data_IF_448731857838
#
_entry.id   IF_448731857838
#
_cell.length_a   1.000
_cell.length_b   1.000
_cell.length_c   1.000
_cell.angle_alpha   90.00
_cell.angle_beta   90.00
_cell.angle_gamma   90.00
#
_symmetry.space_group_name_H-M   'P 1'
#
loop_
_entity.id
_entity.type
_entity.pdbx_description
1 polymer ?
#
# COMPACT_ATOMS: atom_id res chain seq x y z
N UNK A 1 -23.63 -19.70 -26.68
CA UNK A 1 -22.26 -18.95 -26.91
C UNK A 1 -21.22 -18.44 -25.58
N UNK A 2 -20.12 -18.75 -25.27
CA UNK A 2 -19.63 -18.39 -24.47
C UNK A 2 -18.79 -17.11 -24.85
N UNK A 3 -19.22 -16.18 -24.43
CA UNK A 3 -18.50 -14.82 -24.44
C UNK A 3 -16.85 -14.78 -24.14
N UNK A 4 -16.18 -14.75 -25.09
CA UNK A 4 -14.97 -14.97 -25.18
C UNK A 4 -14.62 -13.40 -23.97
N UNK A 5 -14.00 -13.98 -22.93
CA UNK A 5 -13.38 -12.73 -21.55
C UNK A 5 -12.44 -11.71 -22.58
N UNK A 6 -12.30 -10.61 -22.91
CA UNK A 6 -11.74 -9.53 -22.93
C UNK A 6 -10.41 -9.49 -22.37
N UNK A 7 -10.52 -9.99 -21.09
CA UNK A 7 -9.03 -9.85 -20.59
C UNK A 7 -8.13 -11.00 -20.83
N UNK A 8 -8.58 -12.34 -21.36
CA UNK A 8 -7.78 -13.58 -21.48
C UNK A 8 -7.17 -13.36 -23.18
N UNK A 9 -7.35 -12.86 -23.78
CA UNK A 9 -7.05 -12.46 -25.33
C UNK A 9 -5.98 -11.68 -25.68
N UNK A 10 -5.07 -12.10 -26.85
CA UNK A 10 -3.79 -11.64 -27.14
C UNK A 10 -3.38 -9.76 -27.23
N UNK A 11 -4.55 -9.30 -27.43
CA UNK A 11 -4.49 -7.98 -27.33
C UNK A 11 -4.71 -7.80 -25.73
N UNK A 12 -5.25 -8.40 -24.50
CA UNK A 12 -5.07 -8.05 -23.11
C UNK A 12 -3.74 -8.49 -22.69
N UNK A 13 -2.69 -9.62 -23.41
CA UNK A 13 -1.46 -9.85 -22.77
C UNK A 13 -0.62 -8.81 -23.46
N UNK A 14 -0.96 -8.26 -24.59
CA UNK A 14 -0.25 -6.98 -25.11
C UNK A 14 0.11 -5.84 -24.38
N UNK A 15 -1.20 -5.02 -24.01
CA UNK A 15 -1.82 -4.41 -23.48
C UNK A 15 -0.66 -4.28 -21.89
N UNK A 16 -0.72 -5.59 -21.33
CA UNK A 16 -0.52 -6.12 -19.87
C UNK A 16 0.67 -5.70 -20.15
N UNK A 17 1.58 -6.35 -21.11
CA UNK A 17 3.26 -6.15 -21.66
C UNK A 17 4.02 -4.81 -21.64
N UNK A 18 2.94 -4.39 -22.42
CA UNK A 18 3.47 -2.61 -22.66
C UNK A 18 3.11 -2.03 -21.38
N UNK A 19 2.46 -2.08 -20.37
CA UNK A 19 1.79 -1.78 -19.25
C UNK A 19 3.15 -2.13 -18.46
N UNK A 20 3.68 -3.05 -18.30
CA UNK A 20 4.81 -3.63 -17.64
C UNK A 20 6.01 -2.76 -18.08
N UNK A 21 6.63 -2.82 -19.06
CA UNK A 21 7.74 -2.03 -19.80
C UNK A 21 7.74 -0.88 -19.41
N UNK A 22 6.37 0.04 -18.98
CA UNK A 22 6.57 0.90 -18.73
C UNK A 22 6.29 1.06 -17.05
N UNK A 23 5.96 0.31 -16.38
CA UNK A 23 6.38 0.11 -14.91
C UNK A 23 7.36 -0.02 -14.60
N UNK A 24 8.62 -1.13 -15.09
CA UNK A 24 9.53 -1.16 -14.91
C UNK A 24 10.61 -0.24 -15.34
N UNK A 25 9.84 0.81 -16.33
CA UNK A 25 10.90 2.05 -16.45
C UNK A 25 10.47 3.02 -15.45
N UNK A 26 9.28 2.99 -14.55
CA UNK A 26 9.22 3.84 -13.63
C UNK A 26 9.97 3.88 -12.42
N UNK A 27 9.58 2.06 -12.06
CA UNK A 27 10.66 1.91 -10.96
C UNK A 27 10.62 0.38 -11.08
N UNK A 28 12.28 -0.56 -11.35
CA UNK A 28 12.83 -1.70 -11.46
C UNK A 28 11.52 -2.63 -9.88
N UNK A 29 11.22 -1.89 -8.75
CA UNK A 29 10.43 -2.80 -8.03
C UNK A 29 9.40 -3.14 -8.03
N UNK A 30 8.92 -2.34 -8.99
CA UNK A 30 7.25 -2.72 -9.34
C UNK A 30 7.60 -4.13 -10.37
N UNK A 31 6.10 -4.82 -9.83
CA UNK A 31 5.97 -6.28 -10.80
C UNK A 31 6.04 -6.15 -11.98
N UNK A 32 6.13 -7.44 -12.80
CA UNK A 32 5.07 -7.51 -14.12
C UNK A 32 4.07 -7.33 -13.43
N UNK A 33 2.94 -7.17 -14.40
CA UNK A 33 1.90 -7.08 -13.92
C UNK A 33 1.15 -8.18 -14.41
N UNK A 34 0.46 -8.73 -13.26
CA UNK A 34 -0.24 -10.12 -12.85
C UNK A 34 -1.47 -9.92 -14.52
N UNK A 35 -1.65 -11.01 -14.69
CA UNK A 35 -2.90 -11.34 -15.58
C UNK A 35 -4.31 -11.15 -14.37
N UNK A 36 -5.41 -10.14 -15.15
CA UNK A 36 -6.43 -9.56 -14.77
C UNK A 36 -7.32 -10.62 -14.32
N UNK A 37 -7.92 -10.83 -13.59
CA UNK A 37 -8.80 -11.86 -12.93
C UNK A 37 -9.80 -12.36 -13.96
N UNK A 38 -9.93 -13.46 -14.23
CA UNK A 38 -11.33 -13.67 -15.12
C UNK A 38 -12.52 -13.84 -14.10
N UNK A 39 -12.32 -13.81 -12.71
CA UNK A 39 -13.54 -13.98 -12.17
C UNK A 39 -13.66 -12.12 -11.44
N UNK A 40 -14.14 -11.69 -12.22
CA UNK A 40 -14.40 -10.64 -11.62
C UNK A 40 -16.01 -9.65 -12.17
N UNK A 41 -16.38 -9.07 -11.05
CA UNK A 41 -17.84 -8.34 -11.15
C UNK A 41 -18.41 -8.03 -12.48
N UNK A 42 -17.03 -7.19 -13.22
CA UNK A 42 -17.14 -6.66 -14.58
C UNK A 42 -16.22 -6.66 -15.24
N UNK A 43 -15.76 -6.69 -16.46
CA UNK A 43 -14.73 -6.26 -17.39
C UNK A 43 -14.85 -5.09 -18.50
N UNK A 44 -14.43 -4.30 -18.30
CA UNK A 44 -14.06 -2.95 -18.79
C UNK A 44 -13.19 -3.15 -20.31
N UNK A 45 -13.22 -2.49 -21.64
CA UNK A 45 -11.71 -2.18 -22.44
C UNK A 45 -12.28 -1.01 -23.27
N UNK A 46 -11.34 -0.08 -23.70
CA UNK A 46 -11.33 0.95 -24.88
C UNK A 46 -10.22 0.44 -25.79
N UNK A 47 -11.28 0.58 -27.05
CA UNK A 47 -10.18 0.63 -28.04
C UNK A 47 -10.58 1.98 -28.81
N UNK A 48 -9.79 2.25 -30.07
CA UNK A 48 -8.99 3.20 -31.03
C UNK A 48 -9.87 2.69 -31.56
N UNK A 49 -10.39 3.60 -32.74
CA UNK A 49 -11.57 3.43 -33.87
C UNK A 49 -11.43 1.97 -35.13
N UNK A 50 -9.88 2.12 -34.89
CA UNK A 50 -9.50 0.60 -36.02
C UNK A 50 -9.72 -0.62 -35.17
N UNK A 51 -10.28 -0.93 -34.18
CA UNK A 51 -10.10 -2.20 -33.36
C UNK A 51 -9.05 -2.40 -32.31
N UNK A 52 -8.04 -1.76 -32.36
CA UNK A 52 -7.07 -2.02 -31.33
C UNK A 52 -7.11 -1.85 -30.14
N UNK A 53 -6.72 -2.38 -29.11
CA UNK A 53 -7.27 -2.45 -27.27
C UNK A 53 -6.23 -1.40 -27.06
N UNK A 54 -6.65 -0.36 -26.20
CA UNK A 54 -5.93 0.86 -25.66
C UNK A 54 -5.66 1.19 -24.22
N UNK A 55 -6.62 0.02 -23.55
CA UNK A 55 -7.14 -0.35 -22.12
C UNK A 55 -7.46 -1.66 -21.85
N UNK A 56 -7.36 -2.20 -20.92
CA UNK A 56 -8.61 -2.72 -20.32
C UNK A 56 -8.22 -2.84 -18.54
N UNK A 57 -10.08 -2.99 -18.13
CA UNK A 57 -9.55 -3.11 -16.43
C UNK A 57 -10.78 -4.29 -16.25
N UNK A 58 -10.27 -5.13 -14.84
CA UNK A 58 -11.35 -6.20 -13.95
C UNK A 58 -11.65 -5.23 -13.10
N UNK A 59 -12.91 -5.09 -12.63
CA UNK A 59 -13.41 -4.86 -11.26
C UNK A 59 -13.99 -5.51 -10.46
N UNK A 60 -13.87 -5.47 -9.28
CA UNK A 60 -14.13 -6.26 -8.10
C UNK A 60 -14.73 -5.36 -7.22
N UNK A 61 -15.55 -6.09 -6.50
CA UNK A 61 -16.26 -5.19 -5.10
C UNK A 61 -15.65 -6.24 -3.90
N UNK A 62 -15.40 -5.34 -2.87
CA UNK A 62 -14.92 -5.93 -1.68
C UNK A 62 -15.85 -5.33 -0.44
N UNK A 63 -15.80 -6.07 0.13
CA UNK A 63 -16.73 -5.85 1.65
C UNK A 63 -16.05 -6.18 2.81
N UNK A 64 -15.49 -5.15 3.44
CA UNK A 64 -14.70 -5.82 4.62
C UNK A 64 -15.75 -6.81 5.74
N UNK A 65 -14.97 -6.49 6.27
CA UNK A 65 -15.53 -7.58 7.79
C UNK A 65 -15.38 -6.70 8.86
N UNK A 66 -16.22 -6.59 9.43
CA UNK A 66 -16.72 -5.07 10.82
C UNK A 66 -15.78 -5.49 12.16
N UNK A 67 -15.51 -6.99 12.10
CA UNK A 67 -14.73 -6.65 13.22
C UNK A 67 -12.92 -7.08 12.63
N UNK A 68 -12.80 -7.04 11.16
CA UNK A 68 -11.41 -6.88 11.33
C UNK A 68 -10.48 -5.35 11.07
N UNK A 69 -9.39 -6.08 11.63
CA UNK A 69 -8.35 -4.66 11.91
C UNK A 69 -8.24 -4.16 10.48
N UNK A 70 -8.29 -4.49 9.35
CA UNK A 70 -8.16 -4.08 8.03
C UNK A 70 -9.23 -3.09 7.52
N UNK A 71 -10.22 -3.04 8.19
CA UNK A 71 -11.50 -1.89 7.78
C UNK A 71 -10.99 -1.04 8.47
N UNK A 72 -10.29 -0.27 9.40
CA UNK A 72 -9.78 0.50 10.30
C UNK A 72 -9.02 1.74 8.95
N UNK A 73 -8.49 0.96 7.58
CA UNK A 73 -7.61 1.59 6.83
C UNK A 73 -8.20 1.83 5.55
N UNK A 74 -9.47 1.71 5.91
CA UNK A 74 -10.35 1.85 4.03
C UNK A 74 -11.81 2.35 4.47
N UNK A 75 -12.56 2.37 3.08
CA UNK A 75 -13.80 2.37 3.80
C UNK A 75 -14.19 0.54 3.64
N UNK A 76 -15.87 0.58 4.07
CA UNK A 76 -16.05 -0.25 4.67
C UNK A 76 -16.59 -1.69 2.79
N UNK A 77 -16.85 -0.57 1.89
CA UNK A 77 -17.34 -1.48 0.64
C UNK A 77 -16.16 -0.05 -0.55
N UNK A 78 -15.52 -1.28 -0.68
CA UNK A 78 -14.15 -0.94 -1.79
C UNK A 78 -14.50 -1.46 -3.11
N UNK A 79 -14.82 -0.92 -4.47
CA UNK A 79 -14.85 -1.04 -5.56
C UNK A 79 -13.69 -0.67 -6.45
N UNK A 80 -12.86 -1.88 -6.30
CA UNK A 80 -11.72 -1.71 -7.08
C UNK A 80 -11.20 -2.13 -8.63
N UNK A 81 -10.49 -0.91 -9.58
CA UNK A 81 -9.80 -1.18 -10.72
C UNK A 81 -8.66 -1.37 -10.23
N UNK A 82 -8.51 -2.76 -11.21
CA UNK A 82 -7.11 -3.32 -12.17
C UNK A 82 -7.44 -2.98 -13.55
N UNK A 83 -6.26 -2.34 -13.68
CA UNK A 83 -6.41 -1.43 -15.16
C UNK A 83 -4.85 -1.75 -15.81
N UNK A 84 -4.73 -1.85 -17.04
CA UNK A 84 -3.67 -2.01 -17.94
C UNK A 84 -4.28 -1.18 -19.20
N UNK A 85 -3.40 -0.74 -19.16
CA UNK A 85 -3.17 1.00 -20.26
C UNK A 85 -1.95 0.55 -21.30
N UNK A 86 -2.11 0.13 -22.61
CA UNK A 86 -1.36 0.28 -23.58
C UNK A 86 -0.31 1.38 -24.08
N UNK A 87 0.88 1.36 -24.14
CA UNK A 87 1.71 2.17 -24.96
C UNK A 87 3.15 2.48 -23.69
N UNK A 88 3.68 3.86 -24.56
CA UNK A 88 4.50 4.64 -23.36
C UNK A 88 3.84 5.63 -22.79
N UNK A 89 5.15 6.17 -21.66
CA UNK A 89 4.69 7.23 -20.78
C UNK A 89 3.99 8.67 -21.42
N UNK A 90 2.86 8.61 -21.15
CA UNK A 90 2.91 10.11 -22.22
C UNK A 90 0.91 10.01 -21.90
N UNK A 91 0.82 11.47 -23.27
CA UNK A 91 -0.92 11.54 -23.31
C UNK A 91 -1.61 10.54 -23.91
N UNK A 92 -1.09 9.94 -24.46
CA UNK A 92 -1.72 8.46 -25.18
C UNK A 92 -2.27 7.62 -23.70
N UNK A 93 -1.50 7.52 -23.13
CA UNK A 93 -1.69 6.61 -22.03
C UNK A 93 -2.87 7.30 -21.03
N UNK A 94 -2.47 8.50 -20.60
CA UNK A 94 -3.41 9.75 -20.31
C UNK A 94 -4.89 9.65 -20.42
N UNK A 95 -4.99 9.40 -21.61
CA UNK A 95 -6.46 9.58 -22.68
C UNK A 95 -7.06 8.38 -22.16
N UNK A 96 -6.28 6.91 -22.90
CA UNK A 96 -6.85 5.99 -22.72
C UNK A 96 -7.46 5.48 -21.20
N UNK A 97 -6.57 5.71 -20.48
CA UNK A 97 -7.14 5.47 -18.93
C UNK A 97 -8.22 6.16 -18.25
N UNK A 98 -8.13 7.71 -18.67
CA UNK A 98 -9.75 8.55 -18.76
C UNK A 98 -10.70 8.02 -19.53
N UNK A 99 -10.67 7.29 -20.25
CA UNK A 99 -11.59 6.37 -21.07
C UNK A 99 -11.99 5.59 -20.32
N UNK A 100 -11.12 4.94 -20.21
CA UNK A 100 -11.63 3.88 -19.22
C UNK A 100 -12.17 3.98 -18.09
N UNK A 101 -11.52 5.21 -16.90
CA UNK A 101 -12.40 5.62 -15.55
C UNK A 101 -13.67 5.62 -16.09
N UNK A 102 -13.82 6.69 -16.91
CA UNK A 102 -15.16 7.05 -17.79
C UNK A 102 -16.30 5.80 -17.88
N UNK A 103 -15.61 4.48 -18.15
CA UNK A 103 -16.28 3.66 -18.54
C UNK A 103 -16.70 2.69 -16.85
N UNK A 104 -16.02 2.83 -16.13
CA UNK A 104 -15.91 2.46 -14.81
C UNK A 104 -17.47 3.28 -14.16
N UNK A 105 -16.78 4.66 -13.91
CA UNK A 105 -17.82 5.39 -13.62
C UNK A 105 -19.35 5.23 -14.10
N UNK A 106 -19.31 4.97 -15.72
CA UNK A 106 -20.73 4.00 -15.78
C UNK A 106 -21.36 2.77 -14.88
N UNK A 107 -20.55 1.89 -15.05
CA UNK A 107 -20.44 0.19 -14.54
C UNK A 107 -21.05 1.03 -13.10
N UNK A 108 -20.18 1.45 -12.07
CA UNK A 108 -20.88 2.00 -10.35
C UNK A 108 -21.72 3.06 -10.63
N UNK A 109 -22.21 3.74 -11.19
CA UNK A 109 -23.48 4.82 -11.47
C UNK A 109 -24.65 3.54 -11.65
N UNK A 110 -24.72 2.03 -12.44
CA UNK A 110 -25.58 1.43 -12.42
C UNK A 110 -25.75 0.69 -11.69
N UNK A 111 -24.45 0.89 -10.15
CA UNK A 111 -24.80 -0.33 -9.10
C UNK A 111 -25.31 0.55 -7.74
N UNK A 112 -26.78 0.38 -7.19
CA UNK A 112 -26.91 0.91 -6.10
C UNK A 112 -26.23 1.28 -4.52
N UNK A 113 -25.50 0.10 -4.63
CA UNK A 113 -24.40 -0.06 -3.30
C UNK A 113 -23.48 0.88 -3.38
N UNK A 114 -22.75 1.82 -4.59
CA UNK A 114 -21.72 2.46 -5.00
C UNK A 114 -22.20 3.85 -4.48
N UNK A 115 -23.71 4.14 -4.43
CA UNK A 115 -23.99 5.14 -3.40
C UNK A 115 -23.75 5.57 -2.08
N UNK A 116 -23.75 4.47 -1.23
CA UNK A 116 -23.67 4.51 -0.26
C UNK A 116 -22.33 5.25 0.71
N UNK A 117 -22.39 5.93 1.85
CA UNK A 117 -21.75 7.12 2.14
C UNK A 117 -19.99 6.35 2.12
N UNK A 118 -20.02 5.23 3.06
CA UNK A 118 -19.21 4.62 3.26
C UNK A 118 -18.14 3.26 2.28
N UNK A 119 -18.33 3.92 1.08
CA UNK A 119 -18.06 3.55 -0.07
C UNK A 119 -16.81 4.09 -0.74
N UNK A 120 -15.47 3.73 -1.64
CA UNK A 120 -14.41 3.67 -2.41
C UNK A 120 -14.58 3.25 -3.71
N UNK A 121 -14.43 3.87 -4.84
CA UNK A 121 -13.58 3.48 -5.80
C UNK A 121 -12.16 3.75 -5.33
N UNK A 122 -11.48 2.36 -6.09
CA UNK A 122 -10.13 2.14 -5.47
C UNK A 122 -9.52 1.79 -6.85
N UNK A 123 -8.09 2.47 -7.28
CA UNK A 123 -7.16 2.15 -8.33
C UNK A 123 -5.98 2.30 -7.78
N UNK A 124 -4.83 1.10 -7.78
CA UNK A 124 -3.45 1.54 -7.35
C UNK A 124 -2.79 1.99 -8.90
N UNK A 125 -2.24 2.74 -8.57
CA UNK A 125 -1.62 3.36 -9.72
C UNK A 125 0.44 3.15 -9.29
N UNK A 126 1.13 2.85 -10.38
CA UNK A 126 2.45 3.52 -9.91
C UNK A 126 3.36 4.63 -9.67
N UNK A 127 3.49 4.85 -8.03
CA UNK A 127 3.65 5.96 -8.20
C UNK A 127 3.96 7.16 -8.73
N UNK A 128 5.55 6.88 -9.71
CA UNK A 128 6.34 7.18 -10.71
C UNK A 128 5.69 7.34 -12.07
N UNK A 129 4.68 6.24 -12.32
CA UNK A 129 3.74 6.30 -13.55
C UNK A 129 2.60 7.84 -13.52
N UNK A 130 3.40 9.08 -13.89
CA UNK A 130 2.99 10.25 -14.06
C UNK A 130 1.55 10.32 -14.73
N UNK A 131 1.61 9.71 -16.17
CA UNK A 131 0.67 9.67 -16.77
C UNK A 131 -1.39 9.30 -16.60
N UNK A 132 -0.78 8.31 -15.39
CA UNK A 132 -2.20 8.24 -14.69
C UNK A 132 -2.53 9.09 -13.87
N UNK A 133 -1.88 9.91 -13.39
CA UNK A 133 -1.94 10.73 -12.03
C UNK A 133 -2.96 12.15 -12.65
N UNK A 134 -2.70 12.74 -14.02
CA UNK A 134 -3.66 13.85 -14.48
C UNK A 134 -5.19 13.70 -14.69
N UNK A 135 -5.67 11.70 -15.60
CA UNK A 135 -7.02 11.14 -15.41
C UNK A 135 -7.62 10.85 -14.30
N UNK A 136 -6.67 10.56 -13.25
CA UNK A 136 -7.40 10.29 -11.66
C UNK A 136 -7.46 11.22 -11.40
N UNK A 137 -6.83 12.35 -11.40
CA UNK A 137 -7.72 13.90 -10.65
C UNK A 137 -8.15 14.86 -11.27
N UNK A 138 -8.72 14.48 -12.36
CA UNK A 138 -9.34 15.06 -13.49
C UNK A 138 -10.88 14.01 -13.04
N UNK A 139 -10.66 13.10 -13.07
CA UNK A 139 -12.00 12.04 -12.61
C UNK A 139 -12.39 12.10 -11.28
N UNK A 140 -11.32 12.88 -10.82
CA UNK A 140 -12.36 13.14 -8.54
C UNK A 140 -11.17 12.23 -7.42
N UNK A 141 -10.39 11.46 -8.80
CA UNK A 141 -9.63 10.64 -7.18
C UNK A 141 -8.97 10.91 -6.48
N UNK A 142 -8.37 11.23 -5.54
CA UNK A 142 -7.86 11.54 -4.61
C UNK A 142 -6.13 10.57 -4.10
N UNK A 143 -5.14 10.78 -4.12
CA UNK A 143 -3.98 9.75 -3.90
C UNK A 143 -4.08 9.53 -1.96
N UNK A 144 -4.66 8.78 -1.40
CA UNK A 144 -4.79 8.75 -0.12
C UNK A 144 -3.62 7.97 0.65
N UNK A 145 -3.32 7.03 0.11
CA UNK A 145 -2.35 6.50 0.42
C UNK A 145 -1.10 5.71 -0.18
N UNK A 146 -0.07 5.35 0.04
CA UNK A 146 1.41 5.09 -0.52
C UNK A 146 1.46 3.48 0.02
N UNK A 147 1.63 3.04 -0.82
CA UNK A 147 2.72 1.56 -0.62
C UNK A 147 4.48 1.89 -0.90
N UNK A 148 5.09 2.40 0.17
CA UNK A 148 6.55 2.69 -0.17
C UNK A 148 7.57 1.44 0.50
N UNK A 149 8.50 1.69 -0.44
CA UNK A 149 9.44 0.21 0.01
C UNK A 149 11.20 0.52 -0.38
N UNK A 150 11.50 -0.58 0.63
CA UNK A 150 13.01 -0.01 0.51
C UNK A 150 13.90 -1.47 0.41
N UNK A 151 14.29 -1.74 -0.65
CA UNK A 151 15.31 -2.96 -0.78
C UNK A 151 16.23 -3.05 0.17
N UNK A 152 16.54 -3.88 0.31
CA UNK A 152 17.93 -4.88 1.36
C UNK A 152 19.16 -4.51 0.35
N UNK A 153 20.26 -4.39 0.88
CA UNK A 153 21.41 -4.71 0.20
C UNK A 153 21.11 -6.02 -0.85
N UNK A 154 20.89 -7.59 -0.28
CA UNK A 154 20.47 -8.56 -1.04
C UNK A 154 19.26 -8.30 -2.08
N UNK A 155 17.91 -7.52 -1.81
CA UNK A 155 17.57 -6.69 -2.70
C UNK A 155 17.67 -5.98 -3.73
N UNK A 156 18.31 -5.02 -3.56
CA UNK A 156 19.26 -4.20 -4.01
C UNK A 156 20.05 -4.73 -5.42
N UNK A 157 20.62 -5.69 -4.83
CA UNK A 157 21.47 -6.52 -5.82
C UNK A 157 20.87 -7.32 -6.70
N UNK A 158 19.38 -7.84 -6.46
CA UNK A 158 18.82 -9.14 -7.02
C UNK A 158 18.00 -7.84 -8.46
N UNK A 159 17.44 -6.27 -7.77
CA UNK A 159 16.74 -5.57 -8.65
C UNK A 159 17.88 -4.97 -9.43
N UNK A 160 18.80 -5.64 -10.67
CA UNK A 160 19.43 -4.98 -11.69
C UNK A 160 19.01 -4.41 -12.13
N UNK A 161 19.72 -2.77 -11.49
CA UNK A 161 19.70 -1.40 -12.16
C UNK A 161 18.50 -0.71 -11.56
N UNK A 162 18.80 -1.13 -9.54
CA UNK A 162 18.18 -0.39 -8.75
C UNK A 162 19.52 0.41 -8.07
N UNK A 163 19.69 1.45 -8.54
CA UNK A 163 20.85 2.21 -8.27
C UNK A 163 21.03 2.33 -6.99
N UNK A 164 21.92 1.90 -6.74
CA UNK A 164 23.10 1.85 -4.89
C UNK A 164 22.34 2.43 -4.25
N UNK A 165 21.25 1.96 -4.09
CA UNK A 165 20.22 2.87 -2.45
C UNK A 165 21.43 2.46 -1.39
N UNK A 166 21.79 3.51 -1.19
CA UNK A 166 22.89 3.19 0.40
C UNK A 166 21.47 3.73 1.45
N UNK A 167 21.87 2.63 1.72
CA UNK A 167 20.80 2.19 2.82
C UNK A 167 21.52 3.88 3.74
N UNK A 168 20.12 3.89 4.72
CA UNK A 168 20.30 4.97 5.56
C UNK A 168 20.90 4.49 6.85
N UNK A 169 22.08 5.18 7.41
CA UNK A 169 22.90 4.94 8.46
C UNK A 169 22.31 4.28 9.40
N UNK A 170 22.97 3.21 9.93
CA UNK A 170 21.62 2.55 11.00
C UNK A 170 22.02 3.66 12.03
N UNK A 171 20.89 3.94 12.56
CA UNK A 171 20.33 4.89 13.37
C UNK A 171 20.63 4.20 15.11
N UNK A 172 21.12 4.60 15.88
CA UNK A 172 21.10 4.05 17.76
C UNK A 172 20.10 4.56 18.48
N UNK A 173 19.52 3.88 19.01
CA UNK A 173 18.53 4.49 20.15
C UNK A 173 19.35 6.02 20.64
N UNK A 174 18.39 7.09 20.69
CA UNK A 174 19.05 8.48 21.17
C UNK A 174 19.09 8.05 23.25
N UNK A 175 19.91 8.85 23.70
CA UNK A 175 20.35 8.49 24.89
C UNK A 175 18.94 8.48 26.02
N UNK A 176 19.14 7.79 26.82
CA UNK A 176 18.27 7.13 27.95
C UNK A 176 16.94 6.53 27.44
N UNK A 177 16.85 6.31 25.51
CA UNK A 177 15.86 5.32 24.95
C UNK A 177 16.76 4.21 24.65
N UNK A 178 15.97 2.91 25.00
CA UNK A 178 16.24 1.50 25.07
C UNK A 178 15.10 1.37 24.28
N UNK A 179 15.69 -0.23 23.05
CA UNK A 179 14.88 -0.59 22.02
C UNK A 179 14.99 -2.40 22.65
N UNK A 180 13.68 -2.51 22.38
CA UNK A 180 13.95 -4.00 23.07
C UNK A 180 12.77 -4.67 22.06
N UNK A 181 12.67 -5.84 22.05
CA UNK A 181 11.49 -6.76 21.67
C UNK A 181 10.70 -7.14 22.69
N UNK A 182 9.48 -6.93 21.72
CA UNK A 182 8.10 -6.82 22.94
C UNK A 182 7.90 -8.26 23.34
N UNK A 183 6.87 -8.20 24.41
CA UNK A 183 6.36 -9.52 25.00
C UNK A 183 5.20 -9.20 25.25
N UNK A 184 4.76 -10.78 25.43
CA UNK A 184 3.10 -10.73 25.97
C UNK A 184 2.46 -9.53 27.00
N UNK A 185 3.53 -9.02 27.74
CA UNK A 185 3.16 -8.23 29.04
C UNK A 185 3.32 -6.67 28.64
N UNK A 186 3.48 -6.31 27.19
CA UNK A 186 3.67 -5.20 26.93
C UNK A 186 2.25 -4.91 25.93
N UNK A 187 1.45 -6.28 25.77
CA UNK A 187 0.57 -5.54 24.87
C UNK A 187 -0.36 -4.74 25.12
N UNK A 188 -0.93 -4.35 26.62
CA UNK A 188 -1.33 -2.98 26.49
C UNK A 188 -0.77 -1.64 26.11
N UNK A 189 0.56 -1.55 26.45
CA UNK A 189 1.65 -0.41 26.09
C UNK A 189 1.66 -0.02 24.47
N UNK A 190 1.35 -1.33 23.73
CA UNK A 190 1.64 -1.72 22.21
C UNK A 190 0.17 -1.12 21.95
N UNK A 191 -0.70 -1.76 22.46
CA UNK A 191 -2.06 -1.22 21.88
C UNK A 191 -2.62 0.25 21.93
N UNK A 192 -2.23 0.93 23.20
CA UNK A 192 -2.13 2.47 23.62
C UNK A 192 -1.11 3.14 22.14
N UNK A 193 -0.31 3.13 22.08
CA UNK A 193 0.65 3.46 20.85
C UNK A 193 0.21 3.67 20.14
N UNK A 194 0.11 2.42 19.22
CA UNK A 194 -0.90 1.90 18.05
C UNK A 194 -2.19 2.51 17.99
N UNK A 195 -3.02 2.78 18.74
CA UNK A 195 -4.19 3.80 18.47
C UNK A 195 -3.76 5.37 18.18
N UNK A 196 -2.75 6.06 19.16
CA UNK A 196 -1.88 6.79 18.97
C UNK A 196 -2.25 7.60 17.65
N UNK A 197 -1.19 6.39 16.56
CA UNK A 197 -1.09 6.44 15.63
C UNK A 197 -2.21 6.52 14.67
N UNK A 198 -3.29 5.65 14.91
CA UNK A 198 -4.63 5.52 14.11
C UNK A 198 -5.37 6.89 14.38
N UNK A 199 -5.60 7.26 15.35
CA UNK A 199 -6.07 8.53 15.47
C UNK A 199 -5.68 9.65 15.11
N UNK A 200 -4.23 9.82 15.08
CA UNK A 200 -3.43 10.92 14.02
C UNK A 200 -3.27 10.46 12.55
N UNK A 201 -3.22 9.54 12.49
CA UNK A 201 -3.87 9.34 10.78
C UNK A 201 -5.37 9.14 10.29
N UNK A 202 -6.41 9.22 11.21
CA UNK A 202 -7.52 9.42 11.16
C UNK A 202 -7.92 10.72 10.41
N UNK A 203 -7.09 12.00 10.90
CA UNK A 203 -6.96 13.14 10.36
C UNK A 203 -6.81 13.38 8.70
N UNK A 204 -6.28 12.37 8.09
CA UNK A 204 -5.68 12.90 6.80
C UNK A 204 -6.81 11.85 5.78
N UNK A 205 -8.22 11.30 6.12
CA UNK A 205 -9.28 11.00 5.70
C UNK A 205 -9.21 9.20 5.11
N UNK A 206 -7.92 8.83 5.05
CA UNK A 206 -7.82 7.27 4.70
C UNK A 206 -8.60 6.01 5.66
N UNK A 207 -7.84 6.75 6.98
CA UNK A 207 -8.13 5.73 8.41
C UNK A 207 -9.28 6.39 9.14
N UNK A 208 -9.93 5.60 9.84
CA UNK A 208 -11.26 5.80 10.67
C UNK A 208 -11.26 4.56 11.46
N UNK A 209 -10.95 5.22 12.84
CA UNK A 209 -11.39 4.78 13.91
C UNK A 209 -12.74 4.18 14.40
N UNK A 210 -13.12 3.27 14.19
CA UNK A 210 -14.13 2.14 14.27
C UNK A 210 -14.39 1.63 15.30
N UNK A 211 -16.03 1.45 15.57
CA UNK A 211 -16.33 0.70 17.23
C UNK A 211 -15.63 -0.92 17.48
N UNK A 212 -14.79 -1.75 16.58
CA UNK A 212 -14.24 -2.52 16.67
C UNK A 212 -13.30 -2.40 16.67
N UNK A 213 -12.10 -1.29 16.32
CA UNK A 213 -10.69 -1.14 16.29
C UNK A 213 -9.82 -1.24 17.33
N UNK A 214 -10.44 -0.95 18.74
CA UNK A 214 -9.01 -1.55 19.58
C UNK A 214 -9.32 -3.14 20.03
N UNK A 215 -10.67 -3.81 19.81
CA UNK A 215 -10.32 -5.02 20.11
C UNK A 215 -9.73 -5.93 18.50
N UNK A 216 -10.12 -5.47 18.02
CA UNK A 216 -8.93 -5.92 16.32
C UNK A 216 -7.91 -5.62 16.43
N UNK A 217 -7.55 -4.37 16.81
CA UNK A 217 -5.90 -4.42 17.49
C UNK A 217 -5.26 -4.97 18.46
N UNK A 218 -6.25 -5.08 19.39
CA UNK A 218 -5.51 -5.77 20.64
C UNK A 218 -5.35 -7.42 20.22
N UNK A 219 -6.64 -8.42 19.32
CA UNK A 219 -6.41 -9.14 18.62
C UNK A 219 -5.25 -9.73 18.11
N UNK A 220 -4.99 -8.30 16.94
CA UNK A 220 -3.57 -8.60 16.06
C UNK A 220 -2.37 -8.88 16.55
N UNK A 221 -2.48 -7.68 17.73
CA UNK A 221 -0.90 -7.75 18.29
C UNK A 221 -0.77 -8.68 19.84
N UNK A 222 -1.91 -9.39 20.01
CA UNK A 222 -1.67 -10.60 20.60
C UNK A 222 -1.32 -11.84 19.84
N UNK A 223 -2.30 -11.93 18.62
CA UNK A 223 -1.73 -12.92 17.83
C UNK A 223 -0.28 -12.72 17.31
N UNK A 224 0.09 -11.69 17.57
CA UNK A 224 2.01 -11.61 16.80
C UNK A 224 2.36 -11.24 18.15
N UNK A 225 2.35 -11.21 18.90
CA UNK A 225 2.98 -11.71 20.24
C UNK A 225 3.04 -12.90 20.95
N UNK A 226 2.22 -13.61 20.20
CA UNK A 226 2.39 -14.91 20.68
C UNK A 226 3.42 -15.89 19.33
N UNK A 227 3.91 -15.56 18.59
CA UNK A 227 4.79 -16.08 18.12
C UNK A 227 6.45 -16.26 18.40
N UNK A 228 6.98 -17.30 18.09
CA UNK A 228 8.39 -17.24 18.80
C UNK A 228 9.57 -16.26 19.06
N UNK A 229 9.24 -15.64 17.93
CA UNK A 229 10.20 -13.98 17.50
C UNK A 229 9.12 -13.15 17.18
N UNK A 230 8.58 -12.51 18.11
CA UNK A 230 7.44 -11.52 17.14
C UNK A 230 7.98 -10.47 16.92
N UNK A 231 7.80 -9.79 15.56
CA UNK A 231 8.74 -8.47 14.86
C UNK A 231 7.71 -7.82 15.08
N UNK A 232 8.09 -7.60 16.46
CA UNK A 232 7.42 -6.27 18.09
C UNK A 232 8.48 -5.61 18.52
N UNK A 233 8.85 -4.41 18.47
CA UNK A 233 9.70 -3.78 19.43
C UNK A 233 8.99 -2.35 19.83
N UNK A 234 9.62 -1.82 21.20
CA UNK A 234 8.87 -1.45 22.45
C UNK A 234 10.13 -0.33 22.49
N UNK A 235 10.51 1.00 22.53
CA UNK A 235 11.05 1.52 23.09
C UNK A 235 10.65 2.88 24.43
N UNK A 236 11.55 2.80 25.04
CA UNK A 236 11.32 3.11 26.76
C UNK A 236 12.25 4.23 26.55
N UNK A 237 11.72 4.87 27.89
CA UNK A 237 12.90 6.07 28.36
C UNK A 237 12.60 6.21 29.63
N UNK A 238 13.33 5.00 30.13
CA UNK A 238 13.71 4.33 31.77
C UNK A 238 12.57 3.21 31.80
N UNK A 239 11.37 3.15 32.16
CA UNK A 239 9.97 2.37 32.18
C UNK A 239 9.43 2.53 31.29
N UNK A 240 9.00 3.87 31.05
CA UNK A 240 7.89 4.45 29.99
C UNK A 240 8.00 4.22 28.75
N UNK A 241 7.23 3.45 28.08
CA UNK A 241 6.63 3.57 26.47
C UNK A 241 6.72 4.38 25.93
N UNK A 242 7.27 4.81 25.09
CA UNK A 242 7.59 5.84 24.34
C UNK A 242 7.22 5.71 22.92
N UNK A 243 7.64 4.47 22.53
CA UNK A 243 7.60 4.50 20.81
C UNK A 243 7.34 2.52 20.55
N UNK A 244 6.50 2.46 19.22
CA UNK A 244 6.22 1.19 19.17
C UNK A 244 6.82 0.74 17.84
N UNK A 245 6.99 -0.38 17.22
CA UNK A 245 7.11 -0.67 15.94
C UNK A 245 6.33 -1.95 15.74
N UNK A 246 5.66 -2.70 15.00
CA UNK A 246 5.11 -3.93 14.78
C UNK A 246 5.25 -4.26 13.13
N UNK A 247 5.58 -5.59 12.74
CA UNK A 247 5.90 -5.95 11.23
C UNK A 247 5.73 -7.02 11.37
N UNK A 248 5.61 -7.89 9.89
CA UNK A 248 5.35 -8.87 9.40
C UNK A 248 6.39 -9.78 9.11
N UNK A 249 6.85 -10.91 9.22
CA UNK A 249 7.99 -11.45 8.30
C UNK A 249 7.07 -11.84 6.72
N UNK A 250 8.37 -11.94 5.96
CA UNK A 250 8.13 -12.84 4.85
C UNK A 250 6.83 -13.55 4.71
N UNK A 251 6.80 -14.67 5.76
CA UNK A 251 5.75 -15.63 5.51
C UNK A 251 4.29 -15.44 6.16
N UNK A 252 4.24 -14.21 7.01
CA UNK A 252 3.23 -13.32 6.71
C UNK A 252 2.51 -12.18 5.73
N UNK A 253 3.59 -11.60 5.72
CA UNK A 253 3.55 -10.49 4.64
C UNK A 253 3.21 -10.96 2.64
N UNK A 254 2.41 -12.51 2.73
CA UNK A 254 2.63 -12.95 1.88
C UNK A 254 1.46 -11.64 0.37
N UNK A 255 0.20 -11.25 1.73
CA UNK A 255 -0.57 -10.38 0.97
C UNK A 255 -0.56 -9.51 0.32
N UNK A 256 0.92 -8.96 0.54
CA UNK A 256 1.26 -7.69 0.57
C UNK A 256 2.32 -8.27 -0.83
N UNK A 257 3.20 -9.00 -0.85
CA UNK A 257 4.04 -9.54 -1.93
C UNK A 257 4.03 -9.77 -3.31
N UNK A 258 3.08 -9.47 -3.64
CA UNK A 258 2.99 -8.99 -5.12
C UNK A 258 2.67 -7.88 -5.76
N UNK A 259 3.08 -6.96 -4.55
CA UNK A 259 3.01 -5.39 -4.86
C UNK A 259 4.58 -5.36 -5.44
N UNK A 260 5.20 -6.10 -4.93
CA UNK A 260 6.69 -5.59 -5.75
C UNK A 260 7.02 -6.87 -6.43
N UNK A 261 8.17 -6.63 -7.30
CA UNK A 261 8.91 -7.88 -8.42
C UNK A 261 9.76 -8.62 -8.01
N UNK A 262 10.62 -7.89 -6.49
CA UNK A 262 11.23 -8.91 -5.34
C UNK A 262 10.86 -9.67 -4.36
N UNK A 263 11.26 -10.58 -4.07
CA UNK A 263 11.13 -11.09 -2.86
C UNK A 263 12.61 -12.38 -1.93
N UNK A 264 12.61 -12.28 -0.99
CA UNK A 264 10.98 -12.16 -0.18
C UNK A 264 11.00 -11.14 0.42
N UNK A 265 9.69 -10.79 0.89
CA UNK A 265 8.84 -9.43 0.80
C UNK A 265 8.44 -9.32 2.55
N UNK A 266 9.01 -8.46 3.13
CA UNK A 266 8.19 -7.92 4.81
C UNK A 266 7.37 -7.23 4.52
N UNK A 267 6.26 -6.65 5.60
CA UNK A 267 5.82 -5.42 5.58
C UNK A 267 6.15 -4.86 7.30
N UNK A 268 6.16 -3.23 7.13
CA UNK A 268 5.77 -3.07 8.35
C UNK A 268 4.35 -2.28 9.14
N UNK A 269 3.73 -3.00 9.86
CA UNK A 269 2.37 -2.97 9.70
C UNK A 269 2.38 -1.51 10.44
N UNK A 270 3.04 -1.14 11.58
CA UNK A 270 2.53 0.15 12.21
C UNK A 270 3.74 0.32 12.79
N UNK A 271 3.67 1.78 12.87
CA UNK A 271 5.33 2.65 13.76
C UNK A 271 4.27 4.04 14.31
N UNK A 272 4.40 3.91 16.01
CA UNK A 272 4.36 5.57 16.29
C UNK A 272 5.42 5.54 17.40
N UNK A 273 5.58 6.97 17.74
CA UNK A 273 6.14 7.49 18.81
C UNK A 273 5.70 9.17 19.16
N UNK A 274 5.41 8.57 20.28
CA UNK A 274 4.73 9.47 21.18
C UNK A 274 5.09 11.07 21.44
N UNK A 275 3.93 11.45 21.13
CA UNK A 275 4.21 13.28 20.51
C UNK A 275 5.42 14.25 20.98
N UNK A 276 5.47 13.69 22.72
CA UNK A 276 6.69 14.88 22.81
C UNK A 276 8.00 13.47 23.22
N UNK A 277 8.29 12.70 22.03
CA UNK A 277 9.15 12.16 22.06
C UNK A 277 9.74 12.61 20.61
N UNK A 278 8.68 12.97 19.82
CA UNK A 278 8.97 13.26 18.18
C UNK A 278 10.32 13.88 18.05
N UNK A 279 10.98 13.83 16.64
CA UNK A 279 12.03 14.50 16.29
C UNK A 279 13.11 14.24 17.38
N UNK A 280 13.50 13.52 18.18
CA UNK A 280 14.28 12.95 18.87
C UNK A 280 15.07 11.61 18.52
N UNK A 281 14.96 11.13 16.99
CA UNK A 281 15.51 10.35 17.02
C UNK A 281 15.24 8.75 17.53
N UNK A 282 14.04 8.59 18.00
CA UNK A 282 13.32 7.31 18.65
C UNK A 282 12.93 6.64 17.26
N UNK A 283 11.86 7.15 16.51
CA UNK A 283 11.32 6.17 15.25
C UNK A 283 12.23 6.30 14.15
N UNK A 284 13.65 6.67 13.85
CA UNK A 284 14.67 6.32 13.03
C UNK A 284 15.80 4.96 14.07
N UNK A 285 15.71 4.86 15.00
CA UNK A 285 16.20 3.70 15.59
C UNK A 285 15.28 2.40 15.61
N UNK A 286 13.97 2.44 16.06
CA UNK A 286 13.05 1.46 15.70
C UNK A 286 13.07 1.09 14.15
N UNK A 287 12.71 1.81 12.93
CA UNK A 287 12.91 1.68 11.81
C UNK A 287 14.56 0.86 11.50
N UNK A 288 15.41 1.26 11.91
CA UNK A 288 16.89 0.97 11.71
C UNK A 288 16.67 -1.13 12.18
N UNK A 289 16.33 -0.64 13.51
CA UNK A 289 16.12 -2.38 14.60
C UNK A 289 14.97 -3.17 13.40
N UNK A 290 14.23 -3.11 13.25
CA UNK A 290 13.53 -3.61 12.34
C UNK A 290 14.02 -3.97 10.66
N UNK A 291 14.64 -3.02 10.22
CA UNK A 291 15.48 -3.18 9.06
C UNK A 291 17.00 -4.23 9.51
N UNK A 292 17.44 -4.09 10.50
CA UNK A 292 18.75 -5.15 10.45
C UNK A 292 17.87 -6.18 10.89
N UNK A 293 17.18 -6.43 11.43
CA UNK A 293 16.30 -7.94 11.61
C UNK A 293 15.92 -8.66 10.39
N UNK A 294 15.21 -7.55 9.34
CA UNK A 294 15.10 -7.74 7.96
C UNK A 294 16.02 -8.35 7.53
N UNK A 295 17.00 -8.01 7.08
CA UNK A 295 18.35 -7.98 6.75
C UNK A 295 18.59 -9.28 7.14
N UNK A 296 19.00 -9.62 8.69
CA UNK A 296 19.06 -10.77 9.27
C UNK A 296 18.52 -11.95 8.57
N UNK A 297 17.32 -11.82 8.42
CA UNK A 297 16.41 -12.99 8.05
C UNK A 297 16.04 -13.23 6.15
N UNK A 298 17.12 -12.58 5.95
CA UNK A 298 17.44 -13.20 4.32
C UNK A 298 16.11 -11.99 3.64
N UNK A 299 15.41 -10.68 3.85
CA UNK A 299 14.32 -10.27 3.80
C UNK A 299 14.65 -9.49 2.06
N UNK A 300 14.57 -9.48 1.19
CA UNK A 300 15.14 -8.45 0.10
C UNK A 300 13.97 -7.69 -0.43
N UNK A 301 12.99 -6.78 0.38
CA UNK A 301 12.22 -5.94 0.84
C UNK A 301 11.51 -5.64 1.59
N UNK A 302 11.48 -4.69 2.40
CA UNK A 302 10.90 -4.17 3.41
C UNK A 302 9.39 -3.09 2.65
N UNK A 303 8.45 -3.53 2.65
CA UNK A 303 6.97 -2.67 2.23
C UNK A 303 6.27 -1.85 3.39
N UNK A 304 5.63 -0.79 3.32
CA UNK A 304 5.03 -0.61 4.31
C UNK A 304 4.23 0.76 3.51
N UNK A 305 2.46 0.94 4.31
CA UNK A 305 1.85 1.77 4.04
C UNK A 305 1.90 3.11 4.61
N UNK A 306 1.52 4.39 4.07
CA UNK A 306 1.82 5.44 5.15
C UNK A 306 0.72 6.63 4.10
N UNK A 307 -0.05 7.22 4.79
CA UNK A 307 -1.43 8.09 4.20
C UNK A 307 -0.51 9.47 3.39
N UNK A 308 -0.77 9.55 1.84
CA UNK A 308 -0.13 10.46 1.33
C UNK A 308 -0.14 11.86 1.89
N UNK A 309 -0.88 12.27 2.59
CA UNK A 309 -0.98 13.56 3.08
C UNK A 309 -0.56 13.94 4.69
N UNK A 310 0.04 12.96 4.96
CA UNK A 310 0.50 13.20 6.62
C UNK A 310 1.93 13.75 6.02
N UNK A 311 1.84 15.08 6.61
CA UNK A 311 2.55 15.52 6.37
C UNK A 311 4.62 15.15 7.29
N UNK A 312 4.20 14.07 8.65
CA UNK A 312 5.34 13.48 8.90
C UNK A 312 5.65 12.22 8.44
N UNK A 313 4.80 11.43 7.61
CA UNK A 313 4.92 10.11 7.66
C UNK A 313 6.27 10.05 5.94
N UNK A 314 5.58 10.66 4.97
CA UNK A 314 6.40 11.22 3.67
C UNK A 314 8.00 11.38 3.50
N UNK A 315 7.99 12.57 4.48
CA UNK A 315 9.50 12.79 4.71
C UNK A 315 10.63 12.09 5.23
N UNK A 316 9.92 11.77 6.53
CA UNK A 316 10.68 10.78 7.37
C UNK A 316 10.78 8.93 6.93
N UNK A 317 9.75 8.56 5.94
CA UNK A 317 10.03 7.14 5.18
C UNK A 317 11.01 7.55 4.48
N UNK A 318 11.10 8.68 3.52
CA UNK A 318 11.99 8.84 2.38
C UNK A 318 13.04 8.94 3.36
N UNK A 319 13.60 9.74 4.35
CA UNK A 319 14.93 9.48 5.39
C UNK A 319 15.20 8.08 5.38
N UNK A 320 14.82 7.40 5.88
CA UNK A 320 14.95 5.82 6.07
C UNK A 320 14.74 4.74 5.18
N UNK A 321 15.20 5.80 3.74
CA UNK A 321 15.00 5.23 2.57
C UNK A 321 14.31 4.23 1.77
N UNK A 322 12.92 4.27 2.39
CA UNK A 322 11.90 4.12 1.39
C UNK A 322 11.16 4.89 0.57
N UNK A 323 10.93 4.80 -0.68
CA UNK A 323 10.67 5.23 -2.26
C UNK A 323 9.14 5.06 -2.31
N UNK A 324 7.73 5.79 -2.99
CA UNK A 324 6.81 5.51 -2.90
C UNK A 324 6.87 4.74 -4.46
N UNK A 325 6.06 3.37 -4.38
CA UNK A 325 6.51 1.98 -5.60
C UNK A 325 4.97 2.32 -5.66
N UNK A 326 3.59 2.17 -5.29
CA UNK A 326 2.40 2.47 -5.26
C UNK A 326 1.60 3.66 -4.45
N UNK A 327 1.01 3.94 -5.63
CA UNK A 327 -0.28 5.22 -4.91
C UNK A 327 -1.45 4.38 -4.61
N UNK A 328 -2.23 4.22 -4.09
CA UNK A 328 -3.27 4.30 -3.76
C UNK A 328 -4.45 5.65 -3.80
N UNK A 329 -5.59 5.72 -5.17
CA UNK A 329 -6.21 6.70 -5.79
C UNK A 329 -7.50 6.02 -5.18
N UNK A 330 -8.18 6.90 -4.62
CA UNK A 330 -9.44 6.73 -4.12
C UNK A 330 -10.74 7.81 -4.41
N UNK A 331 -11.55 7.31 -4.83
CA UNK A 331 -12.92 8.66 -5.01
C UNK A 331 -14.24 7.62 -3.92
N UNK A 332 -14.84 8.96 -3.26
CA UNK A 332 -15.59 8.82 -2.26
C UNK A 332 -16.43 9.45 -2.16
N UNK A 333 -17.83 9.31 -2.18
CA UNK A 333 -18.50 7.70 -1.65
C UNK A 333 -17.89 7.13 -3.54
N UNK A 334 -17.82 6.02 -4.08
CA UNK A 334 -17.62 5.25 -5.04
C UNK A 334 -18.31 5.78 -6.13
N UNK A 335 -19.87 5.99 -6.16
CA UNK A 335 -20.61 6.95 -6.69
C UNK A 335 -20.14 8.16 -7.49
N UNK A 336 -19.60 8.68 -6.58
CA UNK A 336 -19.67 10.08 -6.81
C UNK A 336 -18.12 10.73 -7.89
N UNK A 337 -17.54 9.58 -8.75
CA UNK A 337 -16.65 10.03 -9.66
C UNK A 337 -17.40 10.62 -10.79
N UNK A 338 -16.19 11.64 -11.41
CA UNK A 338 -16.62 12.74 -12.42
C UNK A 338 -16.02 12.13 -13.43
#
# INVERSE_FOLDING_TARGET
MSVRSVLTGDAALRAGAEAGLRWRAADPLLPAPAPLHPECDAELAVAAPGGELLAIGSCAHWLGDPDALDLTWGAASRFELSARVAGPAGPAVTDALDRLLGRWRGHLASLPSAAAADTAAVIHWPSRDVSGAAALLRRGFAPLAVIAARATAAGARAAAGAGSAVGPKASAPPEGVRIRRATPDDLEALVRLGLEVIRFDAHFGGVRERPSTVAALTAEFAAMLAEPQPWMWLAERGSDPVGMLAAEKPAQAQWIAPMTGIAPAAYLLLMGVRASERGGGVGAALASTMATEAEAAGTSVILLHYAQVNPLSAPFWSQQGYRPLWTCWEGRPAGALR
#
